data_IF_399011083623
#
_entry.id   IF_399011083623
#
_cell.length_a   1.000
_cell.length_b   1.000
_cell.length_c   1.000
_cell.angle_alpha   90.00
_cell.angle_beta   90.00
_cell.angle_gamma   90.00
#
_symmetry.space_group_name_H-M   'P 1'
#
loop_
_entity.id
_entity.type
_entity.pdbx_description
1 polymer ?
#
# COMPACT_ATOMS: atom_id res chain seq x y z
N UNK A 1 25.16 17.76 26.98
CA UNK A 1 24.42 16.79 27.39
C UNK A 1 23.67 17.09 25.82
N UNK A 2 24.18 16.35 24.94
CA UNK A 2 23.15 17.07 23.91
C UNK A 2 21.63 16.27 23.91
N UNK A 3 20.88 16.90 24.31
CA UNK A 3 18.73 15.71 23.93
C UNK A 3 19.09 15.94 22.64
N UNK A 4 19.22 14.59 22.35
CA UNK A 4 18.48 13.74 21.09
C UNK A 4 17.36 13.92 21.23
N UNK A 5 16.30 14.16 21.03
CA UNK A 5 14.98 14.49 21.44
C UNK A 5 14.55 13.65 19.89
N UNK A 6 14.14 12.59 20.34
CA UNK A 6 13.63 11.63 18.59
C UNK A 6 12.56 12.90 18.31
N UNK A 7 12.50 13.15 17.16
CA UNK A 7 11.77 14.04 16.46
C UNK A 7 10.18 13.23 16.21
N UNK A 8 9.74 13.61 16.70
CA UNK A 8 7.75 12.95 16.41
C UNK A 8 8.08 12.11 15.75
N UNK A 9 7.53 10.56 15.22
CA UNK A 9 8.17 10.22 13.69
C UNK A 9 6.84 11.14 12.84
N UNK A 10 7.34 11.20 12.08
CA UNK A 10 5.72 12.43 11.21
C UNK A 10 5.13 10.69 10.19
N UNK A 11 4.46 10.57 10.85
CA UNK A 11 3.14 9.48 10.60
C UNK A 11 2.52 9.91 9.65
N UNK A 12 2.13 10.75 9.14
CA UNK A 12 1.69 11.33 7.89
C UNK A 12 2.62 11.31 7.14
N UNK A 13 4.06 10.73 7.01
CA UNK A 13 4.14 11.03 5.94
C UNK A 13 4.12 9.21 5.20
N UNK A 14 3.89 8.24 6.24
CA UNK A 14 3.71 6.82 6.29
C UNK A 14 2.20 6.47 5.82
N UNK A 15 1.21 7.04 5.65
CA UNK A 15 -0.28 7.34 5.15
C UNK A 15 0.00 7.54 4.43
N UNK A 16 0.82 8.45 3.70
CA UNK A 16 0.67 9.34 2.32
C UNK A 16 1.59 8.19 1.25
N UNK A 17 2.70 7.75 2.03
CA UNK A 17 3.06 6.75 1.29
C UNK A 17 2.38 5.17 0.98
N UNK A 18 1.78 5.23 1.80
CA UNK A 18 0.48 3.78 1.80
C UNK A 18 -0.48 4.12 1.17
N UNK A 19 -0.88 5.33 0.52
CA UNK A 19 -2.04 5.75 -0.59
C UNK A 19 -1.31 5.64 -1.79
N UNK A 20 0.26 6.11 -2.03
CA UNK A 20 0.54 6.63 -3.25
C UNK A 20 1.17 4.74 -3.20
N UNK A 21 1.58 4.27 -2.53
CA UNK A 21 1.45 2.57 -3.19
C UNK A 21 0.10 1.14 -3.56
N UNK A 22 -0.65 1.95 -2.47
CA UNK A 22 -2.18 1.66 -3.00
C UNK A 22 -2.58 2.06 -4.37
N UNK A 23 -2.19 3.22 -5.02
CA UNK A 23 -2.75 3.93 -5.89
C UNK A 23 -1.71 2.85 -7.35
N UNK A 24 -0.38 3.10 -7.10
CA UNK A 24 0.70 2.72 -8.08
C UNK A 24 0.16 0.88 -8.00
N UNK A 25 -0.43 0.27 -7.10
CA UNK A 25 -0.42 -1.22 -6.86
C UNK A 25 -1.76 -1.24 -8.31
N UNK A 26 -2.76 -0.79 -7.64
CA UNK A 26 -4.03 -0.75 -8.48
C UNK A 26 -3.61 -0.25 -9.99
N UNK A 27 -3.09 0.80 -10.67
CA UNK A 27 -2.94 1.17 -11.93
C UNK A 27 -1.90 0.05 -12.57
N UNK A 28 -1.10 -0.25 -11.83
CA UNK A 28 -0.15 -2.01 -12.31
C UNK A 28 -1.04 -3.18 -12.25
N UNK A 29 -1.94 -3.45 -11.98
CA UNK A 29 -3.28 -4.50 -11.72
C UNK A 29 -4.10 -3.97 -12.87
N UNK A 30 -4.61 -3.28 -13.45
CA UNK A 30 -5.48 -2.53 -14.46
C UNK A 30 -4.80 -2.73 -15.43
N UNK A 31 -3.51 -1.68 -15.53
CA UNK A 31 -2.54 -2.39 -16.91
C UNK A 31 -2.26 -3.74 -17.05
N UNK A 32 -2.33 -4.91 -16.05
CA UNK A 32 -1.76 -6.02 -16.34
C UNK A 32 -2.85 -6.82 -16.78
N UNK A 33 -4.28 -6.39 -16.56
CA UNK A 33 -5.83 -6.47 -16.70
C UNK A 33 -5.67 -6.62 -17.91
N UNK A 34 -5.39 -5.23 -18.71
CA UNK A 34 -5.32 -5.31 -19.86
C UNK A 34 -4.72 -5.39 -21.12
N UNK A 35 -3.58 -5.99 -20.13
CA UNK A 35 -2.58 -6.58 -21.27
C UNK A 35 -2.78 -8.48 -21.30
N UNK A 36 -3.98 -9.10 -20.05
CA UNK A 36 -4.36 -10.06 -20.43
C UNK A 36 -5.58 -10.31 -21.23
N UNK A 37 -5.96 -9.05 -21.73
CA UNK A 37 -6.61 -9.45 -23.63
C UNK A 37 -6.00 -9.98 -24.59
N UNK A 38 -4.62 -9.41 -24.39
CA UNK A 38 -3.64 -9.90 -25.66
C UNK A 38 -2.63 -10.88 -25.56
N UNK A 39 -2.56 -11.38 -23.71
CA UNK A 39 -2.01 -12.52 -23.54
C UNK A 39 -2.43 -13.99 -23.45
N UNK A 40 -2.62 -15.33 -23.62
CA UNK A 40 -2.92 -16.45 -23.99
C UNK A 40 -1.99 -17.47 -23.32
N UNK A 41 -2.68 -18.68 -22.88
CA UNK A 41 -1.64 -19.71 -21.85
C UNK A 41 -1.28 -19.03 -20.78
N UNK A 42 0.15 -19.26 -20.63
CA UNK A 42 0.69 -19.86 -18.87
C UNK A 42 1.02 -17.93 -18.72
N UNK A 43 0.98 -16.63 -19.92
CA UNK A 43 1.21 -15.84 -19.62
C UNK A 43 0.14 -14.86 -18.64
N UNK A 44 -1.27 -15.65 -18.98
CA UNK A 44 -2.86 -15.05 -18.72
C UNK A 44 -2.37 -15.63 -17.42
N UNK A 45 -2.22 -17.08 -16.72
CA UNK A 45 -2.69 -16.95 -15.91
C UNK A 45 -1.65 -16.57 -14.57
N UNK A 46 -0.30 -16.61 -15.47
CA UNK A 46 1.52 -15.84 -14.54
C UNK A 46 0.50 -14.06 -13.98
N UNK A 47 -0.18 -13.34 -14.89
CA UNK A 47 -0.80 -12.11 -14.90
C UNK A 47 -1.39 -12.55 -13.92
N UNK A 48 -2.64 -13.35 -13.38
CA UNK A 48 -3.55 -13.06 -12.74
C UNK A 48 -3.14 -13.75 -11.60
N UNK A 49 -2.16 -14.63 -11.44
CA UNK A 49 -1.65 -15.05 -9.88
C UNK A 49 -1.04 -14.04 -9.49
N UNK A 50 -0.52 -12.68 -10.38
CA UNK A 50 0.55 -11.65 -9.59
C UNK A 50 -0.63 -10.58 -9.24
N UNK A 51 -1.88 -10.57 -9.91
CA UNK A 51 -2.81 -9.69 -9.72
C UNK A 51 -3.54 -10.28 -7.81
N UNK A 52 -3.79 -11.64 -8.17
CA UNK A 52 -3.78 -11.91 -6.71
C UNK A 52 -3.47 -11.38 -5.72
N UNK A 53 -1.60 -11.91 -5.95
CA UNK A 53 -0.57 -11.49 -4.49
C UNK A 53 -1.02 -10.04 -4.27
N UNK A 54 -1.28 -9.14 -5.46
CA UNK A 54 -1.72 -7.69 -5.36
C UNK A 54 -3.18 -7.33 -4.61
N UNK A 55 -3.94 -8.08 -4.88
CA UNK A 55 -4.96 -7.84 -3.69
C UNK A 55 -4.80 -8.20 -2.37
N UNK A 56 -3.84 -9.17 -1.90
CA UNK A 56 -3.19 -9.81 -0.62
C UNK A 56 -2.75 -8.20 0.10
N UNK A 57 -1.81 -7.85 -0.59
CA UNK A 57 -0.83 -6.77 -0.21
C UNK A 57 -1.54 -5.30 -0.04
N UNK A 58 -2.90 -5.08 -0.99
CA UNK A 58 -3.38 -4.16 -0.84
C UNK A 58 -4.16 -4.42 0.09
N UNK A 59 -5.10 -5.46 0.94
CA UNK A 59 -5.33 -5.46 2.20
C UNK A 59 -4.29 -5.11 3.16
N UNK A 60 -3.08 -5.70 2.96
CA UNK A 60 -2.29 -5.34 4.48
C UNK A 60 -2.05 -3.72 4.72
N UNK A 61 -1.98 -3.25 2.65
CA UNK A 61 -1.94 -1.58 3.02
C UNK A 61 -3.06 -0.61 3.83
N UNK A 62 -4.37 -1.46 3.70
CA UNK A 62 -5.43 -0.90 3.82
C UNK A 62 -5.41 -1.08 5.35
N UNK A 63 -4.82 -2.52 6.17
CA UNK A 63 -5.04 -1.95 7.41
C UNK A 63 -3.86 -1.90 8.21
N UNK A 64 -2.70 -1.20 7.50
CA UNK A 64 -1.56 -0.40 7.97
C UNK A 64 -1.78 0.94 8.24
N UNK A 65 -2.97 1.59 7.14
CA UNK A 65 -3.13 2.82 6.96
C UNK A 65 -4.17 3.46 8.21
N UNK A 66 -5.34 1.84 8.19
CA UNK A 66 -6.15 2.66 9.27
C UNK A 66 -5.69 2.34 10.82
N UNK A 67 -4.86 1.51 11.06
CA UNK A 67 -3.60 1.26 12.30
C UNK A 67 -2.73 2.70 12.51
N UNK A 68 -1.75 3.31 11.35
CA UNK A 68 -1.66 4.70 11.59
C UNK A 68 -2.70 5.48 11.71
N UNK A 69 -3.86 5.69 10.70
CA UNK A 69 -5.07 6.72 11.29
C UNK A 69 -5.23 6.85 12.69
N UNK A 70 -5.55 5.35 13.29
CA UNK A 70 -5.91 5.61 14.44
C UNK A 70 -4.65 5.92 15.65
N UNK A 71 -3.49 5.43 15.36
CA UNK A 71 -2.55 5.78 16.08
C UNK A 71 -2.45 7.28 16.25
N UNK A 72 -2.75 7.92 15.11
CA UNK A 72 -2.99 9.01 14.69
C UNK A 72 -3.74 10.11 15.54
N UNK A 73 -5.21 9.71 15.62
CA UNK A 73 -6.16 10.24 16.10
C UNK A 73 -6.15 10.00 18.00
N UNK A 74 -5.44 9.04 18.32
CA UNK A 74 -4.77 8.49 20.14
C UNK A 74 -3.85 9.26 20.50
N UNK A 75 -2.41 9.45 19.37
CA UNK A 75 -1.41 9.75 19.30
C UNK A 75 -1.70 11.78 20.01
N UNK A 76 -2.80 12.28 20.21
CA UNK A 76 -3.46 13.85 20.03
C UNK A 76 -4.04 13.60 21.03
N UNK A 77 -4.12 12.68 22.04
CA UNK A 77 -5.22 12.71 23.53
C UNK A 77 -3.77 12.55 24.53
N UNK A 78 -2.63 13.25 24.50
CA UNK A 78 -1.67 13.88 25.80
C UNK A 78 -1.27 14.76 26.09
#
# INVERSE_FOLDING_TARGET
>A
MSKNTPKPDDRSDNVEKLQDMVKNTKDNMEAAEELMAYTNGSEKEAIKQKNERREESLEGFRKEILDEENARKNGYSS
#
